data_IF_693309847069
#
_entry.id   IF_693309847069
#
_cell.length_a   1.000
_cell.length_b   1.000
_cell.length_c   1.000
_cell.angle_alpha   90.00
_cell.angle_beta   90.00
_cell.angle_gamma   90.00
#
_symmetry.space_group_name_H-M   'P 1'
#
loop_
_entity.id
_entity.type
_entity.pdbx_description
1 polymer ?
#
# COMPACT_ATOMS: atom_id res chain seq x y z
N UNK A 1 14.15 6.13 -10.07
CA UNK A 1 13.41 4.44 -9.86
C UNK A 1 14.51 4.47 -8.30
N UNK A 2 13.51 4.83 -7.56
CA UNK A 2 14.60 3.77 -6.18
C UNK A 2 14.57 2.69 -6.27
N UNK A 3 16.01 2.11 -6.20
CA UNK A 3 16.00 0.68 -5.86
C UNK A 3 14.87 -0.04 -4.96
N UNK A 4 13.79 -0.94 -4.93
CA UNK A 4 12.97 -1.52 -4.09
C UNK A 4 14.08 -1.76 -3.33
N UNK A 5 14.19 -1.37 -1.60
CA UNK A 5 15.03 -2.41 -0.65
C UNK A 5 14.30 -3.89 -0.77
N UNK A 6 15.31 -4.90 -0.71
CA UNK A 6 15.04 -5.93 -0.89
C UNK A 6 15.18 -6.83 0.77
N UNK A 7 13.93 -7.06 1.35
CA UNK A 7 13.72 -7.35 2.95
C UNK A 7 14.63 -8.66 2.96
N UNK A 8 15.48 -8.59 4.57
CA UNK A 8 15.96 -10.39 4.65
C UNK A 8 14.82 -10.70 5.59
N UNK A 9 13.81 -10.55 5.65
CA UNK A 9 12.70 -11.14 6.22
C UNK A 9 11.11 -10.81 6.05
N UNK A 10 10.84 -11.89 5.81
CA UNK A 10 9.60 -12.22 5.07
C UNK A 10 9.19 -12.45 6.19
N UNK A 11 7.40 -11.51 6.57
CA UNK A 11 6.39 -12.59 7.33
C UNK A 11 4.69 -12.61 6.67
N UNK A 12 4.67 -14.00 6.81
CA UNK A 12 3.12 -14.26 6.30
C UNK A 12 2.02 -14.28 7.79
N UNK A 13 1.06 -14.20 7.38
CA UNK A 13 -0.06 -14.18 8.72
C UNK A 13 -1.24 -14.23 8.90
N UNK A 14 -2.35 -14.74 9.11
CA UNK A 14 -3.37 -15.52 9.08
C UNK A 14 -4.28 -14.82 10.51
N UNK A 15 -5.04 -13.81 9.86
CA UNK A 15 -6.18 -12.82 11.16
C UNK A 15 -7.60 -13.40 10.91
N UNK A 16 -7.77 -13.85 11.82
CA UNK A 16 -9.35 -14.23 12.29
C UNK A 16 -9.93 -12.51 12.25
N UNK A 17 -11.29 -12.45 11.58
CA UNK A 17 -11.29 -10.73 11.12
C UNK A 17 -12.40 -10.44 12.71
N UNK A 18 -13.23 -11.01 13.03
CA UNK A 18 -13.81 -11.05 14.02
C UNK A 18 -13.42 -10.08 15.08
N UNK A 19 -12.47 -10.83 15.96
CA UNK A 19 -11.50 -10.85 17.00
C UNK A 19 -10.24 -10.16 16.46
N UNK A 20 -9.30 -9.85 15.37
CA UNK A 20 -8.45 -9.76 14.69
C UNK A 20 -7.35 -10.54 15.17
N UNK A 21 -7.34 -11.35 15.76
CA UNK A 21 -5.99 -12.41 16.48
C UNK A 21 -5.93 -12.78 15.52
N UNK A 22 -4.08 -13.29 15.40
CA UNK A 22 -3.65 -14.12 14.56
C UNK A 22 -3.23 -15.51 14.78
N UNK A 23 -4.12 -16.29 13.95
CA UNK A 23 -4.52 -17.68 14.24
C UNK A 23 -3.36 -18.58 13.46
N UNK A 24 -2.65 -17.62 12.75
CA UNK A 24 -1.35 -18.96 12.17
C UNK A 24 -0.30 -17.50 11.43
N UNK A 25 1.16 -18.22 11.49
CA UNK A 25 2.28 -17.25 10.99
C UNK A 25 3.13 -17.84 10.32
N UNK A 26 3.77 -17.36 9.82
CA UNK A 26 5.24 -17.84 8.83
C UNK A 26 6.18 -16.89 8.81
N UNK A 27 7.02 -17.17 8.94
CA UNK A 27 8.54 -16.25 9.03
C UNK A 27 9.69 -16.79 8.56
N UNK A 28 9.81 -16.04 7.32
CA UNK A 28 10.96 -16.33 6.10
C UNK A 28 11.80 -15.35 6.57
N UNK A 29 13.40 -15.62 6.55
CA UNK A 29 14.57 -14.76 6.42
C UNK A 29 15.37 -15.50 5.61
N UNK A 30 16.43 -14.91 4.70
CA UNK A 30 17.46 -15.53 3.91
C UNK A 30 19.05 -14.63 4.44
N UNK A 31 18.78 -14.40 5.52
CA UNK A 31 19.45 -13.71 6.26
C UNK A 31 20.13 -14.60 7.62
N UNK A 32 21.31 -14.70 7.96
CA UNK A 32 21.82 -14.61 9.62
C UNK A 32 23.41 -13.62 9.81
N UNK A 33 23.20 -12.90 10.59
CA UNK A 33 24.23 -12.37 11.22
C UNK A 33 25.36 -13.00 11.49
N UNK A 34 25.52 -14.03 12.15
CA UNK A 34 26.37 -15.13 12.47
C UNK A 34 27.04 -15.59 10.58
N UNK A 35 25.99 -16.41 9.95
CA UNK A 35 26.51 -16.46 8.86
C UNK A 35 27.44 -15.58 7.82
N UNK A 36 26.51 -14.28 7.85
CA UNK A 36 26.95 -13.41 6.82
C UNK A 36 28.46 -12.48 7.88
N UNK A 37 28.86 -12.93 8.86
CA UNK A 37 30.21 -12.38 9.60
C UNK A 37 31.25 -13.52 9.02
N UNK A 38 30.88 -14.50 9.23
CA UNK A 38 31.97 -15.90 8.94
C UNK A 38 32.15 -15.78 7.32
N UNK A 39 31.02 -15.61 6.77
CA UNK A 39 31.86 -14.94 4.90
C UNK A 39 32.39 -14.12 5.14
N UNK A 40 32.59 -13.21 5.48
CA UNK A 40 33.05 -11.73 5.24
C UNK A 40 34.32 -12.23 5.69
N UNK A 41 34.86 -12.83 7.14
CA UNK A 41 35.94 -13.43 7.36
C UNK A 41 36.63 -14.40 6.92
N UNK A 42 35.74 -14.96 5.72
CA UNK A 42 36.07 -16.03 4.71
C UNK A 42 36.66 -17.46 5.45
N UNK A 43 36.10 -17.59 6.94
CA UNK A 43 36.35 -18.56 7.43
C UNK A 43 34.98 -19.75 6.90
N UNK A 44 36.15 -21.07 7.08
CA UNK A 44 35.89 -22.27 6.21
C UNK A 44 34.48 -22.83 6.98
N UNK A 45 33.73 -23.35 6.11
CA UNK A 45 32.55 -23.92 6.96
C UNK A 45 32.92 -25.44 7.33
N UNK A 46 33.17 -25.82 8.28
CA UNK A 46 33.31 -27.20 8.99
C UNK A 46 31.64 -27.91 9.49
N UNK A 47 31.60 -28.47 9.50
CA UNK A 47 30.88 -30.30 9.62
C UNK A 47 30.65 -29.56 11.07
N UNK A 48 31.27 -29.32 12.06
CA UNK A 48 30.93 -29.21 13.42
C UNK A 48 30.43 -27.88 13.73
N UNK A 49 30.63 -26.85 12.76
CA UNK A 49 30.45 -25.46 12.91
C UNK A 49 28.95 -25.40 12.35
N UNK A 50 28.79 -25.99 11.75
CA UNK A 50 27.59 -26.35 10.47
C UNK A 50 26.38 -27.32 11.31
N UNK A 51 26.62 -27.64 12.04
CA UNK A 51 25.63 -28.43 12.97
C UNK A 51 25.40 -27.46 14.49
N UNK A 52 26.64 -27.18 14.88
CA UNK A 52 26.24 -26.34 15.78
C UNK A 52 25.53 -24.97 15.54
N UNK A 53 25.95 -24.84 14.56
CA UNK A 53 25.00 -23.11 13.83
C UNK A 53 23.87 -23.60 13.34
N UNK A 54 23.51 -24.79 12.90
CA UNK A 54 21.81 -24.68 12.21
C UNK A 54 20.76 -24.88 13.38
N UNK A 55 21.14 -25.12 14.49
CA UNK A 55 20.13 -25.02 15.79
C UNK A 55 19.67 -23.16 15.86
N UNK A 56 20.71 -22.68 15.64
CA UNK A 56 20.53 -20.81 15.80
C UNK A 56 20.59 -20.06 14.61
N UNK A 57 20.52 -21.01 13.37
CA UNK A 57 20.11 -20.47 12.01
C UNK A 57 19.36 -19.17 11.85
N UNK A 58 19.10 -17.76 11.76
CA UNK A 58 18.37 -17.27 11.41
C UNK A 58 17.88 -17.53 10.15
N UNK A 59 18.33 -17.75 9.41
CA UNK A 59 18.45 -17.84 7.68
C UNK A 59 17.77 -19.58 7.35
N UNK A 60 16.37 -19.46 7.37
CA UNK A 60 15.40 -20.73 6.55
C UNK A 60 14.82 -20.39 5.63
N UNK A 61 15.33 -19.14 4.66
CA UNK A 61 15.05 -19.30 3.41
C UNK A 61 16.33 -19.19 2.55
N UNK A 62 16.08 -19.80 1.61
CA UNK A 62 17.45 -20.09 0.42
C UNK A 62 16.71 -19.49 -0.93
N UNK A 63 15.81 -18.90 -1.03
CA UNK A 63 15.31 -18.07 -2.15
C UNK A 63 15.54 -16.80 -2.28
N UNK A 64 14.97 -16.11 -3.17
CA UNK A 64 15.12 -14.83 -3.60
C UNK A 64 14.00 -13.75 -2.30
N UNK A 65 14.06 -12.59 -1.82
CA UNK A 65 13.73 -11.79 -1.29
C UNK A 65 12.33 -11.96 -1.33
N UNK A 66 12.37 -11.70 -2.80
CA UNK A 66 10.80 -11.25 -3.52
C UNK A 66 9.80 -12.79 -3.70
N UNK A 67 10.63 -13.80 -3.38
CA UNK A 67 9.24 -15.03 -3.31
C UNK A 67 8.75 -15.44 -2.11
N UNK A 68 9.81 -14.78 -1.05
CA UNK A 68 9.20 -15.04 0.57
C UNK A 68 7.55 -14.91 1.05
N UNK A 69 6.94 -13.80 0.59
CA UNK A 69 5.98 -13.47 0.14
C UNK A 69 4.78 -15.03 -0.50
N UNK A 70 5.13 -15.12 -1.54
CA UNK A 70 3.90 -16.21 -1.83
C UNK A 70 4.76 -17.42 -1.58
N UNK A 71 5.70 -17.97 -0.98
CA UNK A 71 6.33 -18.82 0.12
C UNK A 71 5.08 -18.95 0.87
N UNK A 72 5.20 -18.15 1.91
CA UNK A 72 4.90 -17.79 3.15
C UNK A 72 3.46 -18.20 3.23
N UNK A 73 2.75 -17.84 1.98
CA UNK A 73 1.23 -17.62 1.34
C UNK A 73 0.88 -19.13 1.30
N UNK A 74 1.89 -19.93 0.29
CA UNK A 74 1.49 -21.37 0.47
C UNK A 74 1.71 -22.45 1.74
N UNK A 75 2.84 -21.83 2.39
CA UNK A 75 3.01 -22.68 3.19
C UNK A 75 1.32 -22.30 4.48
N UNK A 76 1.40 -21.66 4.90
CA UNK A 76 0.00 -20.73 5.48
C UNK A 76 -1.24 -21.42 5.00
N UNK A 77 -1.55 -21.70 3.69
CA UNK A 77 -2.72 -22.33 2.98
C UNK A 77 -2.30 -23.83 3.30
N UNK A 78 -0.98 -24.33 3.01
CA UNK A 78 -0.58 -25.67 2.78
C UNK A 78 -1.31 -26.53 3.84
N UNK A 79 -0.85 -25.64 5.12
CA UNK A 79 -0.71 -26.68 6.06
C UNK A 79 -2.45 -25.95 7.26
N UNK A 80 -3.16 -25.08 6.66
CA UNK A 80 -4.36 -24.55 7.19
C UNK A 80 -5.62 -25.96 7.43
N UNK A 81 -5.33 -26.98 6.62
CA UNK A 81 -6.62 -27.77 6.86
C UNK A 81 -6.19 -28.62 8.34
N UNK A 82 -4.48 -28.97 8.47
CA UNK A 82 -4.11 -29.37 9.46
C UNK A 82 -4.82 -28.76 11.10
N UNK A 83 -4.65 -27.30 10.71
CA UNK A 83 -5.07 -26.54 11.55
C UNK A 83 -6.91 -26.59 11.71
N UNK A 84 -7.06 -27.51 11.24
CA UNK A 84 -9.25 -27.46 10.93
C UNK A 84 -9.52 -26.04 10.03
N UNK A 85 -8.91 -25.30 9.50
CA UNK A 85 -8.87 -24.37 8.65
C UNK A 85 -8.89 -24.23 7.58
N UNK A 86 -9.89 -23.22 6.78
CA UNK A 86 -9.84 -22.73 5.28
C UNK A 86 -9.61 -21.32 5.58
N UNK A 87 -9.26 -20.91 4.52
CA UNK A 87 -8.58 -19.25 4.05
C UNK A 87 -9.38 -18.62 3.08
N UNK A 88 -10.65 -18.03 3.01
CA UNK A 88 -11.02 -17.42 2.37
C UNK A 88 -10.98 -16.06 1.47
N UNK A 89 -10.13 -15.07 1.97
CA UNK A 89 -9.48 -13.77 1.22
C UNK A 89 -7.99 -13.86 1.64
N UNK A 90 -7.22 -13.47 0.72
CA UNK A 90 -6.14 -12.86 1.21
C UNK A 90 -5.60 -11.40 0.59
N UNK A 91 -5.45 -10.96 1.40
CA UNK A 91 -5.14 -9.47 1.33
C UNK A 91 -3.72 -9.14 1.26
N UNK A 92 -3.53 -8.20 -0.15
CA UNK A 92 -2.03 -8.02 -0.63
C UNK A 92 -2.24 -6.61 -1.58
N UNK A 93 -1.46 -6.34 -1.83
CA UNK A 93 -0.74 -5.30 -2.90
C UNK A 93 -0.86 -5.50 -4.06
N UNK A 94 -1.48 -4.77 -5.06
CA UNK A 94 -1.40 -5.50 -6.22
C UNK A 94 -1.69 -6.43 -7.20
N UNK A 95 -1.35 -6.60 -8.58
CA UNK A 95 -0.67 -8.44 -9.14
C UNK A 95 0.11 -8.86 -8.42
N UNK A 96 -0.16 -9.68 -7.51
CA UNK A 96 0.87 -10.57 -6.51
C UNK A 96 1.31 -11.52 -6.94
N UNK A 97 2.02 -12.35 -7.14
CA UNK A 97 2.54 -13.88 -7.98
C UNK A 97 1.90 -14.18 -6.65
N UNK A 98 2.18 -13.76 -5.28
CA UNK A 98 1.44 -14.70 -4.20
C UNK A 98 0.03 -15.15 -4.37
N UNK A 99 -0.79 -13.94 -4.89
CA UNK A 99 -2.01 -14.42 -5.52
C UNK A 99 -2.05 -15.55 -6.29
N UNK A 100 -1.40 -15.67 -7.43
CA UNK A 100 -1.74 -16.29 -8.34
C UNK A 100 -1.02 -17.88 -7.76
N UNK A 101 -0.16 -17.76 -6.86
CA UNK A 101 0.37 -19.01 -6.36
C UNK A 101 -0.87 -19.89 -5.52
N UNK A 102 -0.90 -19.00 -4.77
CA UNK A 102 -2.08 -19.19 -3.73
C UNK A 102 -3.16 -20.11 -4.34
N UNK A 103 -3.77 -19.31 -6.01
CA UNK A 103 -4.83 -19.62 -7.15
C UNK A 103 -4.19 -21.06 -7.26
N UNK A 104 -3.33 -21.31 -7.88
CA UNK A 104 -2.64 -22.60 -8.19
C UNK A 104 -2.36 -23.69 -7.27
N UNK A 105 -2.09 -23.35 -6.21
CA UNK A 105 -2.28 -24.29 -4.70
C UNK A 105 -4.04 -24.91 -4.89
N UNK A 106 -4.87 -24.00 -5.11
CA UNK A 106 -5.98 -24.90 -4.98
C UNK A 106 -6.73 -25.90 -4.06
N UNK A 107 -5.85 -25.50 -3.05
CA UNK A 107 -6.18 -26.64 -1.19
C UNK A 107 -7.63 -26.54 -1.11
N UNK A 108 -8.48 -25.82 -1.42
CA UNK A 108 -9.90 -25.94 -0.77
C UNK A 108 -10.98 -25.97 -1.88
N UNK A 109 -10.50 -26.06 -3.54
CA UNK A 109 -11.27 -26.70 -4.65
C UNK A 109 -12.30 -25.24 -4.76
N UNK A 110 -12.47 -24.19 -4.14
CA UNK A 110 -13.01 -23.24 -4.55
C UNK A 110 -12.09 -21.50 -5.08
N UNK A 111 -12.61 -20.97 -5.49
CA UNK A 111 -11.60 -19.29 -5.78
C UNK A 111 -11.87 -19.04 -4.38
N UNK A 112 -9.89 -18.19 -4.19
CA UNK A 112 -9.59 -17.31 -3.01
C UNK A 112 -10.46 -16.26 -3.52
N UNK A 113 -10.39 -14.97 -2.34
CA UNK A 113 -11.37 -13.50 -3.08
C UNK A 113 -10.25 -12.62 -2.64
N UNK A 114 -9.50 -11.91 -3.53
CA UNK A 114 -8.44 -11.06 -3.56
C UNK A 114 -8.96 -9.57 -2.91
N UNK A 115 -8.63 -9.20 -1.55
CA UNK A 115 -8.68 -7.84 -1.35
C UNK A 115 -7.43 -7.30 -1.31
N UNK A 116 -7.53 -5.51 -1.43
CA UNK A 116 -6.50 -4.73 -2.01
C UNK A 116 -6.10 -4.20 -0.38
N UNK A 117 -4.94 -4.07 -0.06
CA UNK A 117 -4.50 -3.45 1.08
C UNK A 117 -4.94 -1.42 0.39
N UNK A 118 -5.46 -1.02 1.76
CA UNK A 118 -5.67 0.38 2.00
C UNK A 118 -4.53 1.34 1.44
N UNK A 119 -3.45 0.71 2.07
CA UNK A 119 -2.06 1.84 1.67
C UNK A 119 -1.67 1.48 0.57
N UNK A 120 -1.61 0.29 -0.26
CA UNK A 120 -1.40 -0.05 -2.01
C UNK A 120 -2.61 0.99 -2.83
N UNK A 121 -3.72 1.24 -2.45
CA UNK A 121 -4.31 1.68 -3.27
C UNK A 121 -4.58 3.01 -3.60
N UNK A 122 -3.89 3.88 -1.72
CA UNK A 122 -3.74 5.00 -1.64
C UNK A 122 -2.62 5.63 -2.40
N UNK A 123 -1.49 4.57 -2.42
CA UNK A 123 -0.08 4.96 -3.50
C UNK A 123 -0.19 5.03 -4.62
N UNK A 124 -1.05 3.87 -4.74
CA UNK A 124 -1.32 3.69 -6.71
C UNK A 124 -2.19 4.90 -7.30
N UNK A 125 -3.00 5.78 -6.46
CA UNK A 125 -3.71 7.02 -7.03
C UNK A 125 -1.97 7.73 -6.67
N UNK A 126 -1.43 8.25 -6.25
CA UNK A 126 -0.53 8.72 -6.24
C UNK A 126 1.00 8.39 -7.27
N UNK A 127 1.13 7.14 -7.56
CA UNK A 127 1.21 6.94 -8.97
C UNK A 127 1.04 7.50 -9.93
N UNK A 128 -0.18 7.06 -10.13
CA UNK A 128 -1.08 7.59 -11.70
C UNK A 128 -1.07 9.00 -12.04
N UNK A 129 -1.39 9.65 -10.75
CA UNK A 129 -1.15 10.97 -11.03
C UNK A 129 0.15 11.82 -11.03
N UNK A 130 1.52 11.24 -10.42
CA UNK A 130 2.35 11.39 -11.25
C UNK A 130 2.66 10.93 -12.42
N UNK A 131 2.05 9.66 -12.93
CA UNK A 131 2.33 9.57 -14.32
C UNK A 131 1.34 10.32 -15.12
N UNK A 132 0.23 11.07 -14.99
CA UNK A 132 -0.50 11.87 -15.69
C UNK A 132 0.36 13.25 -15.61
N UNK A 133 0.43 13.67 -14.64
CA UNK A 133 1.58 15.00 -14.79
C UNK A 133 2.85 14.88 -15.92
N UNK A 134 3.57 13.32 -15.70
CA UNK A 134 4.84 13.64 -16.06
C UNK A 134 4.28 13.45 -17.98
N UNK A 135 2.95 12.92 -18.24
CA UNK A 135 2.80 12.71 -19.85
C UNK A 135 2.38 14.00 -20.48
N UNK A 136 1.16 14.44 -19.40
CA UNK A 136 0.82 15.74 -19.93
C UNK A 136 1.97 17.04 -19.94
N UNK A 137 2.59 17.31 -20.81
CA UNK A 137 3.40 17.77 -21.14
C UNK A 137 3.40 18.81 -22.51
N UNK A 138 4.26 20.05 -22.07
CA UNK A 138 4.24 21.21 -23.73
C UNK A 138 5.73 21.56 -23.69
N UNK A 139 5.94 21.81 -25.47
CA UNK A 139 7.30 22.05 -25.59
C UNK A 139 7.40 23.76 -25.07
N UNK A 140 8.43 24.08 -24.38
CA UNK A 140 8.83 25.44 -23.99
C UNK A 140 9.75 25.49 -24.75
N UNK A 141 10.07 26.93 -24.86
CA UNK A 141 11.49 27.48 -24.93
C UNK A 141 11.37 28.95 -24.12
N UNK A 142 12.64 28.55 -23.71
CA UNK A 142 13.00 29.26 -22.17
C UNK A 142 13.67 30.36 -22.58
N UNK A 143 13.97 31.83 -21.79
CA UNK A 143 14.62 32.90 -21.82
C UNK A 143 15.82 32.59 -22.38
N UNK A 144 16.58 31.83 -22.28
CA UNK A 144 17.78 31.79 -22.72
C UNK A 144 17.79 30.32 -24.02
N UNK A 145 16.93 29.89 -25.12
CA UNK A 145 16.59 29.99 -26.21
C UNK A 145 16.90 28.34 -26.39
N UNK A 146 16.71 27.95 -24.71
CA UNK A 146 17.16 26.19 -24.36
C UNK A 146 15.27 25.42 -24.85
N UNK A 147 15.37 25.07 -25.52
CA UNK A 147 13.83 23.94 -25.54
C UNK A 147 13.89 22.94 -24.35
N UNK A 148 12.75 22.98 -24.00
CA UNK A 148 12.23 21.79 -23.15
C UNK A 148 10.65 21.81 -22.92
N UNK A 149 10.71 19.92 -22.58
CA UNK A 149 9.62 20.05 -22.12
C UNK A 149 8.67 20.22 -20.81
N UNK A 150 7.61 20.97 -20.38
CA UNK A 150 7.31 21.26 -18.93
C UNK A 150 5.56 20.74 -19.28
N UNK A 151 5.66 20.31 -17.77
CA UNK A 151 3.87 20.01 -17.23
C UNK A 151 3.14 20.55 -17.47
N UNK A 152 2.06 20.47 -17.83
CA UNK A 152 0.93 21.64 -18.49
C UNK A 152 0.20 21.07 -17.03
N UNK A 153 0.25 20.29 -16.45
CA UNK A 153 -0.63 20.12 -15.10
C UNK A 153 0.08 20.56 -13.82
N UNK A 154 1.61 20.96 -13.97
CA UNK A 154 2.93 21.35 -12.86
C UNK A 154 3.00 22.27 -12.83
N UNK A 155 3.11 22.92 -11.56
CA UNK A 155 3.40 24.63 -11.62
C UNK A 155 3.13 24.76 -10.03
N UNK A 156 3.07 25.97 -9.69
CA UNK A 156 2.75 27.11 -8.38
C UNK A 156 1.44 26.99 -9.01
N UNK A 157 0.76 26.28 -7.51
CA UNK A 157 -1.16 26.43 -7.35
C UNK A 157 -1.85 24.99 -8.18
N UNK A 158 -1.00 24.33 -9.06
CA UNK A 158 -1.60 23.06 -9.87
C UNK A 158 -0.93 22.18 -9.03
N UNK A 159 -0.90 20.71 -9.50
CA UNK A 159 -0.42 19.27 -9.38
C UNK A 159 1.14 19.30 -9.39
N UNK A 160 1.13 19.82 -8.15
CA UNK A 160 2.91 19.93 -7.45
C UNK A 160 2.67 18.09 -6.80
N UNK A 161 3.78 17.29 -6.28
CA UNK A 161 4.29 16.37 -5.73
C UNK A 161 3.86 16.82 -4.22
N UNK A 162 3.70 17.26 -3.83
CA UNK A 162 3.41 18.12 -2.56
C UNK A 162 1.50 17.85 -2.32
N UNK A 163 0.80 18.47 -3.47
CA UNK A 163 -0.42 18.25 -3.54
C UNK A 163 -1.00 16.72 -4.04
N UNK A 164 0.34 16.18 -5.11
CA UNK A 164 -0.35 14.65 -4.74
C UNK A 164 -0.35 13.70 -3.32
N UNK A 165 0.63 14.21 -2.90
CA UNK A 165 0.81 13.64 -2.13
C UNK A 165 0.07 14.07 -0.71
N UNK A 166 -0.75 14.83 -0.57
CA UNK A 166 -1.95 15.26 -0.26
C UNK A 166 -3.23 14.86 -0.30
N UNK A 167 -3.49 14.64 -1.55
CA UNK A 167 -4.97 13.85 -2.30
C UNK A 167 -5.03 11.98 -1.95
N UNK A 168 -3.20 12.07 -2.08
CA UNK A 168 -3.15 10.57 -2.03
C UNK A 168 -3.55 10.30 -0.06
N UNK A 169 -3.12 11.06 1.07
CA UNK A 169 -3.24 10.64 2.13
C UNK A 169 -4.82 11.13 2.22
N UNK A 170 -5.64 11.69 1.78
CA UNK A 170 -6.96 12.24 1.96
C UNK A 170 -7.34 11.02 1.35
N UNK A 171 -7.43 10.24 0.20
CA UNK A 171 -7.88 9.72 -0.46
C UNK A 171 -7.84 8.15 0.59
N UNK A 172 -6.61 7.76 1.29
CA UNK A 172 -6.61 6.93 2.51
C UNK A 172 -6.98 6.82 4.01
N UNK A 173 -7.59 8.45 3.91
CA UNK A 173 -7.91 8.74 5.45
C UNK A 173 -9.54 8.50 4.72
N UNK A 174 -10.27 8.96 3.62
CA UNK A 174 -11.96 8.99 3.40
C UNK A 174 -12.04 7.56 4.00
N UNK A 175 -11.25 6.73 3.25
CA UNK A 175 -11.53 5.44 3.43
C UNK A 175 -11.25 4.66 5.08
N UNK A 176 -10.22 5.25 5.87
CA UNK A 176 -10.41 4.46 6.97
C UNK A 176 -11.06 5.34 7.89
N UNK A 177 -11.45 6.52 7.34
CA UNK A 177 -12.87 7.22 8.59
C UNK A 177 -14.15 6.45 8.44
N UNK A 178 -14.61 5.51 7.55
CA UNK A 178 -15.57 4.40 8.43
C UNK A 178 -15.45 3.30 8.44
N UNK A 179 -14.31 2.83 8.86
CA UNK A 179 -13.57 1.50 9.95
C UNK A 179 -15.11 1.48 10.93
N UNK A 180 -15.02 2.56 12.39
CA UNK A 180 -15.78 2.32 12.95
C UNK A 180 -17.37 2.55 13.33
N UNK A 181 -17.99 2.70 11.52
CA UNK A 181 -19.56 2.99 11.12
C UNK A 181 -19.83 1.78 10.31
N UNK A 182 -20.82 1.22 11.33
CA UNK A 182 -20.88 -0.11 10.66
C UNK A 182 -22.30 0.17 9.66
N UNK A 183 -22.66 -0.49 8.92
CA UNK A 183 -23.64 -0.43 7.61
C UNK A 183 -23.41 0.84 6.69
N UNK A 184 -22.14 1.26 6.70
CA UNK A 184 -21.44 2.37 5.73
C UNK A 184 -21.39 1.79 4.50
N UNK A 185 -22.49 2.01 3.84
CA UNK A 185 -22.34 1.62 2.41
C UNK A 185 -21.08 2.08 1.38
N UNK A 186 -21.10 1.39 0.72
CA UNK A 186 -19.93 1.22 -0.80
C UNK A 186 -20.38 2.88 -1.32
N UNK A 187 -21.25 3.43 -1.53
CA UNK A 187 -22.01 4.41 -2.29
C UNK A 187 -21.43 5.73 -0.87
N UNK A 188 -21.70 5.68 0.29
CA UNK A 188 -21.40 6.92 1.24
C UNK A 188 -19.62 7.14 1.38
N UNK A 189 -19.06 5.70 0.77
CA UNK A 189 -17.69 5.93 0.88
C UNK A 189 -16.89 5.73 -0.21
N UNK A 190 -17.67 5.91 -1.69
CA UNK A 190 -17.46 6.89 -2.71
C UNK A 190 -17.50 7.99 -2.41
N UNK A 191 -18.17 8.92 -2.03
CA UNK A 191 -19.09 10.39 -2.10
C UNK A 191 -17.46 10.57 -0.99
N UNK A 192 -17.37 9.88 0.41
CA UNK A 192 -16.58 10.36 1.23
C UNK A 192 -14.95 10.33 0.28
N UNK A 193 -14.69 9.70 -0.64
CA UNK A 193 -12.97 9.57 -1.25
C UNK A 193 -13.29 10.59 -2.36
N UNK A 194 -14.10 11.01 -3.02
CA UNK A 194 -14.72 12.15 -3.97
C UNK A 194 -14.84 13.66 -3.69
N UNK A 195 -15.46 13.87 -2.49
CA UNK A 195 -14.87 14.61 -1.63
C UNK A 195 -13.80 15.53 -1.63
N UNK A 196 -12.35 14.52 -1.55
CA UNK A 196 -11.04 14.99 -1.98
C UNK A 196 -11.13 15.90 -3.09
N UNK A 197 -11.47 15.06 -4.33
CA UNK A 197 -11.33 15.69 -5.43
C UNK A 197 -12.11 16.81 -5.79
N UNK A 198 -13.07 16.65 -5.14
CA UNK A 198 -14.22 17.89 -5.48
C UNK A 198 -13.55 19.45 -4.57
N UNK A 199 -13.04 18.85 -3.65
CA UNK A 199 -12.57 19.87 -3.05
C UNK A 199 -10.97 20.68 -3.30
N UNK A 200 -10.56 19.47 -4.22
CA UNK A 200 -9.19 20.50 -4.93
C UNK A 200 -9.64 21.14 -6.17
N UNK A 201 -10.41 22.05 -5.56
CA UNK A 201 -10.89 22.95 -6.87
C UNK A 201 -10.43 24.26 -6.52
N UNK A 202 -10.94 26.04 -7.78
CA UNK A 202 -10.56 27.04 -7.38
C UNK A 202 -11.88 28.04 -6.55
N UNK A 203 -11.30 28.59 -6.70
CA UNK A 203 -12.32 29.53 -5.79
C UNK A 203 -13.00 30.46 -6.79
N UNK A 204 -13.13 30.91 -8.26
CA UNK A 204 -13.80 30.67 -8.79
C UNK A 204 -14.43 30.01 -9.52
N UNK A 205 -14.29 28.62 -9.04
CA UNK A 205 -15.51 27.55 -9.60
C UNK A 205 -15.25 26.33 -8.45
N UNK A 206 -15.77 27.37 -6.98
CA UNK A 206 -15.76 26.05 -6.04
C UNK A 206 -16.65 25.00 -6.35
N UNK A 207 -16.51 23.71 -6.21
CA UNK A 207 -17.06 22.79 -6.42
C UNK A 207 -17.03 21.58 -4.83
N UNK A 208 -16.82 22.07 -3.92
CA UNK A 208 -17.03 21.63 -2.63
C UNK A 208 -18.22 20.28 -2.03
N UNK A 209 -18.50 19.75 -3.26
CA UNK A 209 -19.23 18.90 -2.88
C UNK A 209 -19.13 17.77 -2.43
N UNK A 210 -19.66 16.86 -1.67
CA UNK A 210 -19.23 15.90 -0.42
C UNK A 210 -18.55 16.28 0.15
N UNK A 211 -18.01 17.12 0.75
CA UNK A 211 -17.47 17.76 1.86
C UNK A 211 -18.47 17.66 3.36
N UNK A 212 -17.43 17.48 4.04
CA UNK A 212 -18.95 17.01 5.95
C UNK A 212 -19.26 18.42 5.92
N UNK A 213 -20.21 18.34 6.03
CA UNK A 213 -20.87 20.24 6.63
C UNK A 213 -20.66 19.87 7.91
N UNK A 214 -21.25 21.54 8.17
CA UNK A 214 -20.96 21.53 9.64
C UNK A 214 -19.82 22.09 10.16
N UNK A 215 -20.05 22.91 11.42
CA UNK A 215 -18.20 23.82 12.39
C UNK A 215 -17.52 22.83 12.19
N UNK A 216 -17.49 21.45 12.46
CA UNK A 216 -16.69 20.58 12.22
C UNK A 216 -16.00 19.96 11.09
N UNK A 217 -15.84 20.82 10.00
CA UNK A 217 -15.68 20.13 8.72
C UNK A 217 -14.21 20.72 8.52
N UNK A 218 -13.61 19.62 8.11
CA UNK A 218 -12.54 19.76 7.44
C UNK A 218 -12.03 20.45 6.33
N UNK A 219 -13.33 20.90 5.64
CA UNK A 219 -13.19 21.83 4.14
C UNK A 219 -14.40 23.47 5.06
N UNK A 220 -13.11 24.46 4.62
CA UNK A 220 -13.25 25.09 5.39
C UNK A 220 -14.06 26.40 4.55
N UNK A 221 -14.59 26.01 3.88
CA UNK A 221 -16.12 26.23 2.47
C UNK A 221 -17.16 25.80 3.45
N UNK A 222 -17.25 24.75 3.87
CA UNK A 222 -18.41 24.08 4.75
C UNK A 222 -18.34 24.58 6.10
N UNK A 223 -17.39 25.15 6.80
CA UNK A 223 -17.32 25.60 7.65
C UNK A 223 -17.91 27.13 7.91
N UNK A 224 -17.22 27.81 6.69
CA UNK A 224 -18.24 29.32 6.43
C UNK A 224 -19.39 29.25 6.30
N UNK A 225 -20.19 28.28 5.67
CA UNK A 225 -21.61 28.18 5.17
C UNK A 225 -22.67 27.61 6.26
N UNK A 226 -21.60 26.89 7.23
CA UNK A 226 -22.31 26.59 8.59
C UNK A 226 -22.03 27.85 9.63
N UNK A 227 -21.48 28.51 10.01
CA UNK A 227 -21.09 29.77 10.51
C UNK A 227 -22.09 30.78 9.69
N UNK A 228 -22.46 31.18 8.69
CA UNK A 228 -22.81 31.94 7.55
C UNK A 228 -21.71 32.82 7.70
N UNK A 229 -20.50 33.01 7.67
CA UNK A 229 -19.71 33.62 7.24
C UNK A 229 -18.84 33.40 6.16
N UNK A 230 -18.30 34.79 5.39
CA UNK A 230 -17.80 34.32 3.93
C UNK A 230 -16.38 33.36 4.00
N UNK A 231 -16.79 32.52 3.18
CA UNK A 231 -15.37 31.40 3.13
C UNK A 231 -13.60 32.11 2.86
N UNK A 232 -13.03 32.14 3.58
CA UNK A 232 -11.78 32.61 3.64
C UNK A 232 -10.75 31.24 3.39
N UNK A 233 -9.49 31.22 2.93
CA UNK A 233 -8.64 29.95 2.88
C UNK A 233 -7.51 30.04 3.75
#
# INVERSE_FOLDING_TARGET
MTRGHSSHIGVGFVVEVDTGFIVDREVFSNFCQVCSNRDKKKLPITPEWKIKHELFCNKNFTGISASMEAEAACHLWGRSTELRLRYTTFVGDGDSNTYLAIQQLNQYGFPVKKEECINHVSKRLGTRLRKLKKEMTTTVTTKTGKVMKKSVLGGAGQLTDNVINKLTRYFGKAIRGNKDKPNTSTYEIRKNVLASYFHASTDDRPMHKHCPPGVNSWCFYKRSESDKTKPCR
#
